data_IF_694298032622
#
_entry.id   IF_694298032622
#
_cell.length_a   1.000
_cell.length_b   1.000
_cell.length_c   1.000
_cell.angle_alpha   90.00
_cell.angle_beta   90.00
_cell.angle_gamma   90.00
#
_symmetry.space_group_name_H-M   'P 1'
#
loop_
_entity.id
_entity.type
_entity.pdbx_description
1 polymer ?
#
# COMPACT_ATOMS: atom_id res chain seq x y z
N UNK A 1 -20.40 -68.47 -26.14
CA UNK A 1 -19.17 -67.51 -25.94
C UNK A 1 -18.97 -66.48 -27.40
N UNK A 2 -19.23 -65.55 -27.64
CA UNK A 2 -18.89 -65.01 -28.79
C UNK A 2 -17.68 -64.14 -28.65
N UNK A 3 -16.88 -64.46 -28.81
CA UNK A 3 -15.62 -63.88 -28.89
C UNK A 3 -15.39 -62.49 -30.03
N UNK A 4 -15.78 -61.26 -29.13
CA UNK A 4 -15.45 -60.07 -29.84
C UNK A 4 -14.03 -59.71 -30.55
N UNK A 5 -14.08 -59.61 -31.90
CA UNK A 5 -12.77 -59.20 -32.29
C UNK A 5 -11.98 -57.97 -32.15
N UNK A 6 -11.21 -57.28 -31.38
CA UNK A 6 -10.94 -56.30 -31.26
C UNK A 6 -9.65 -55.46 -32.65
N UNK A 7 -10.52 -54.73 -32.69
CA UNK A 7 -9.95 -53.37 -33.68
C UNK A 7 -8.52 -53.85 -34.30
N UNK A 8 -8.34 -53.98 -35.87
CA UNK A 8 -6.57 -54.39 -36.26
C UNK A 8 -6.14 -53.19 -35.60
N UNK A 9 -4.75 -53.78 -35.70
CA UNK A 9 -3.85 -52.64 -35.12
C UNK A 9 -3.97 -51.58 -36.22
N UNK A 10 -3.95 -51.43 -37.41
CA UNK A 10 -3.94 -50.83 -38.58
C UNK A 10 -4.99 -49.82 -38.50
N UNK A 11 -5.70 -50.16 -37.78
CA UNK A 11 -6.91 -49.30 -37.03
C UNK A 11 -6.78 -48.19 -36.27
N UNK A 12 -6.03 -48.63 -35.15
CA UNK A 12 -5.25 -47.93 -34.21
C UNK A 12 -4.19 -46.67 -34.97
N UNK A 13 -3.48 -47.45 -35.95
CA UNK A 13 -2.58 -46.48 -36.80
C UNK A 13 -2.89 -45.67 -37.15
N UNK A 14 -3.55 -45.62 -37.67
CA UNK A 14 -4.90 -44.61 -38.43
C UNK A 14 -5.43 -43.12 -38.09
N UNK A 15 -5.56 -43.71 -36.51
CA UNK A 15 -6.37 -42.51 -35.15
C UNK A 15 -5.11 -41.70 -34.83
N UNK A 16 -4.36 -42.99 -34.49
CA UNK A 16 -3.34 -42.60 -33.53
C UNK A 16 -1.85 -41.29 -34.21
N UNK A 17 -1.53 -41.73 -35.45
CA UNK A 17 -0.62 -40.20 -36.18
C UNK A 17 -1.99 -39.14 -36.68
N UNK A 18 -3.05 -38.78 -36.82
CA UNK A 18 -3.43 -37.52 -36.91
C UNK A 18 -3.46 -36.39 -35.57
N UNK A 19 -3.85 -37.86 -34.32
CA UNK A 19 -3.91 -37.27 -32.79
C UNK A 19 -2.74 -36.91 -32.10
N UNK A 20 -1.59 -36.95 -32.50
CA UNK A 20 -0.05 -37.00 -32.32
C UNK A 20 0.02 -35.40 -32.90
N UNK A 21 -0.15 -35.75 -34.52
CA UNK A 21 -0.13 -34.32 -35.21
C UNK A 21 -0.64 -33.67 -35.26
N UNK A 22 -1.51 -33.64 -34.29
CA UNK A 22 -2.78 -32.50 -33.98
C UNK A 22 -1.94 -31.44 -32.57
N UNK A 23 -1.60 -32.47 -31.34
CA UNK A 23 -1.10 -32.34 -30.41
C UNK A 23 0.46 -31.91 -30.70
N UNK A 24 1.25 -32.27 -31.49
CA UNK A 24 2.49 -31.75 -31.54
C UNK A 24 2.32 -30.35 -32.37
N UNK A 25 1.07 -30.11 -33.33
CA UNK A 25 0.40 -28.75 -34.02
C UNK A 25 0.18 -27.69 -32.70
N UNK A 26 -0.68 -28.14 -31.84
CA UNK A 26 -0.97 -27.83 -30.84
C UNK A 26 -0.05 -27.31 -29.52
N UNK A 27 1.40 -27.91 -29.91
CA UNK A 27 2.50 -27.67 -28.68
C UNK A 27 3.35 -26.61 -29.22
N UNK A 28 3.78 -27.01 -30.71
CA UNK A 28 3.96 -25.67 -31.41
C UNK A 28 3.38 -24.22 -31.32
N UNK A 29 2.11 -24.18 -32.09
CA UNK A 29 1.38 -23.45 -31.53
C UNK A 29 1.10 -22.69 -30.18
N UNK A 30 1.18 -23.07 -29.00
CA UNK A 30 1.72 -22.84 -27.99
C UNK A 30 2.98 -22.02 -27.91
N UNK A 31 2.78 -20.75 -29.00
CA UNK A 31 3.87 -19.84 -28.53
C UNK A 31 3.65 -19.68 -26.72
N UNK A 32 5.32 -19.77 -26.15
CA UNK A 32 5.19 -19.72 -25.00
C UNK A 32 4.19 -18.71 -24.72
N UNK A 33 3.09 -18.45 -23.80
CA UNK A 33 2.26 -17.83 -22.98
C UNK A 33 3.06 -16.91 -22.33
N UNK A 34 3.50 -15.67 -22.64
CA UNK A 34 4.39 -14.60 -21.83
C UNK A 34 4.35 -15.07 -20.46
N UNK A 35 5.67 -15.56 -19.93
CA UNK A 35 5.39 -15.58 -18.59
C UNK A 35 4.22 -14.95 -17.20
N UNK A 36 3.49 -15.45 -17.10
CA UNK A 36 2.53 -14.66 -16.36
C UNK A 36 2.82 -13.59 -15.15
N UNK A 37 4.03 -13.87 -14.69
CA UNK A 37 5.12 -13.25 -13.56
C UNK A 37 5.80 -12.27 -14.55
N UNK A 38 5.53 -11.96 -16.00
CA UNK A 38 6.50 -11.25 -16.43
C UNK A 38 5.25 -9.59 -16.30
N UNK A 39 5.67 -8.92 -15.01
CA UNK A 39 5.51 -7.85 -14.97
C UNK A 39 5.72 -7.25 -15.53
N UNK A 40 5.12 -6.21 -16.60
CA UNK A 40 5.61 -5.10 -17.22
C UNK A 40 6.35 -4.61 -16.65
N UNK A 41 7.55 -4.24 -16.80
CA UNK A 41 8.51 -3.41 -15.79
C UNK A 41 8.62 -2.00 -16.48
N UNK A 42 7.80 -1.09 -16.28
CA UNK A 42 7.77 0.21 -16.82
C UNK A 42 9.16 1.10 -16.45
N UNK A 43 9.76 1.18 -17.60
CA UNK A 43 11.29 2.23 -17.02
C UNK A 43 10.66 3.59 -15.97
N UNK A 44 11.43 3.16 -14.89
CA UNK A 44 10.68 4.64 -14.00
C UNK A 44 11.26 5.87 -14.93
N UNK A 45 10.19 7.06 -14.36
CA UNK A 45 10.02 8.08 -14.88
C UNK A 45 9.20 7.87 -16.28
N UNK A 46 8.89 7.40 -16.66
CA UNK A 46 7.98 7.34 -18.05
C UNK A 46 6.75 7.39 -17.73
N UNK A 47 6.66 6.88 -16.89
CA UNK A 47 4.31 7.87 -16.57
C UNK A 47 4.30 8.91 -16.16
N UNK A 48 3.36 9.43 -16.55
CA UNK A 48 2.70 10.97 -15.76
C UNK A 48 1.45 10.86 -14.93
N UNK A 49 1.62 11.65 -13.65
CA UNK A 49 1.11 11.46 -12.33
C UNK A 49 -0.54 11.65 -13.45
N UNK A 50 -1.56 11.31 -12.56
CA UNK A 50 -2.59 11.44 -12.72
C UNK A 50 -3.84 11.69 -11.89
N UNK A 51 -4.49 12.49 -11.91
CA UNK A 51 -5.29 12.89 -10.73
C UNK A 51 -6.25 12.11 -10.56
N UNK A 52 -6.48 11.93 -9.09
CA UNK A 52 -7.52 10.82 -8.37
C UNK A 52 -9.05 11.54 -7.68
N UNK A 53 -9.81 10.48 -7.95
CA UNK A 53 -10.84 10.96 -7.08
C UNK A 53 -10.54 11.81 -5.49
N UNK A 54 -11.32 12.49 -5.54
CA UNK A 54 -11.22 13.30 -3.91
C UNK A 54 -10.23 14.61 -4.20
N UNK A 55 -9.31 14.41 -5.11
CA UNK A 55 -8.68 15.62 -5.35
C UNK A 55 -7.17 15.20 -4.82
N UNK A 56 -6.82 14.19 -4.94
CA UNK A 56 -5.41 13.52 -4.75
C UNK A 56 -4.36 13.73 -6.38
N UNK A 57 -3.68 12.86 -6.15
CA UNK A 57 -2.86 12.43 -7.18
C UNK A 57 -2.19 11.65 -7.33
N UNK A 58 -2.42 10.01 -8.05
CA UNK A 58 -1.76 9.21 -8.47
C UNK A 58 -0.26 9.58 -8.71
N UNK A 59 0.99 9.78 -7.91
CA UNK A 59 2.46 10.03 -8.42
C UNK A 59 3.09 8.52 -9.63
N UNK A 60 2.54 8.50 -10.01
CA UNK A 60 3.08 7.19 -10.92
C UNK A 60 4.27 7.37 -11.65
N UNK A 61 4.51 9.06 -12.35
CA UNK A 61 5.73 9.05 -12.44
C UNK A 61 7.34 8.38 -11.50
N UNK A 62 6.66 8.28 -10.29
CA UNK A 62 7.88 7.74 -9.05
C UNK A 62 7.82 5.87 -9.53
N UNK A 63 6.72 5.36 -10.57
CA UNK A 63 7.21 3.96 -10.30
C UNK A 63 8.42 3.24 -10.83
N UNK A 64 8.70 2.40 -10.00
CA UNK A 64 9.83 1.27 -10.01
C UNK A 64 11.12 2.31 -9.27
N UNK A 65 11.23 3.60 -9.57
CA UNK A 65 11.92 4.00 -8.53
C UNK A 65 11.84 3.99 -7.22
N UNK A 66 13.44 3.13 -7.28
CA UNK A 66 14.37 2.82 -5.50
C UNK A 66 14.52 3.98 -4.63
N UNK A 67 14.75 4.01 -3.71
CA UNK A 67 14.90 5.07 -2.71
C UNK A 67 14.44 4.88 -1.20
N UNK A 68 15.29 5.54 -0.67
CA UNK A 68 14.82 5.25 1.03
C UNK A 68 13.10 5.59 1.07
N UNK A 69 12.94 4.09 1.73
CA UNK A 69 11.32 4.40 2.17
C UNK A 69 11.01 5.35 2.84
N UNK A 70 11.61 5.87 3.95
CA UNK A 70 11.65 6.79 4.85
C UNK A 70 12.09 7.83 4.22
N UNK A 71 11.33 8.89 3.43
CA UNK A 71 11.87 10.19 3.16
C UNK A 71 12.70 11.06 3.90
N UNK A 72 13.32 12.08 3.65
CA UNK A 72 14.46 12.46 4.46
C UNK A 72 13.71 13.39 4.86
N UNK A 73 14.36 13.69 6.42
CA UNK A 73 13.53 14.66 7.16
C UNK A 73 13.54 16.13 6.59
N UNK A 74 12.57 16.79 7.27
CA UNK A 74 12.30 18.28 6.78
C UNK A 74 12.71 19.26 8.07
N UNK A 75 12.61 19.13 9.29
CA UNK A 75 12.58 19.78 10.38
C UNK A 75 13.10 18.97 11.61
N UNK A 76 13.22 19.39 12.81
CA UNK A 76 13.73 19.00 14.08
C UNK A 76 11.91 18.36 14.15
N UNK A 77 13.01 16.94 15.01
CA UNK A 77 11.43 16.51 15.78
C UNK A 77 10.84 15.50 14.76
N UNK A 78 11.00 15.69 13.84
CA UNK A 78 10.20 14.68 12.37
C UNK A 78 10.08 13.08 13.01
N UNK A 79 11.91 12.85 13.63
CA UNK A 79 11.97 11.72 13.77
C UNK A 79 11.73 11.54 15.55
N UNK A 80 11.47 12.16 15.72
CA UNK A 80 11.01 12.68 17.52
C UNK A 80 9.71 10.77 17.80
N UNK A 81 9.83 10.73 18.81
CA UNK A 81 8.48 9.76 19.35
C UNK A 81 7.49 10.33 19.61
N UNK A 82 7.40 11.30 20.26
CA UNK A 82 6.23 12.51 20.33
C UNK A 82 5.66 14.09 19.49
N UNK A 83 4.97 14.30 18.84
CA UNK A 83 3.82 13.45 18.60
C UNK A 83 4.46 12.25 17.12
N UNK A 84 4.00 11.04 17.33
CA UNK A 84 4.04 9.92 16.25
C UNK A 84 3.01 9.72 15.36
N UNK A 85 3.61 9.46 14.27
CA UNK A 85 2.66 8.46 13.35
C UNK A 85 2.87 6.63 13.55
N UNK A 86 1.88 5.56 13.56
CA UNK A 86 2.30 4.43 13.46
C UNK A 86 1.24 4.22 12.48
N UNK A 87 1.83 3.01 11.38
CA UNK A 87 0.82 2.30 10.63
C UNK A 87 0.28 1.33 11.64
N UNK A 88 -0.84 0.57 11.97
CA UNK A 88 -1.25 -0.31 12.89
C UNK A 88 -2.11 -1.53 11.97
N UNK A 89 -2.09 -1.43 10.53
CA UNK A 89 -2.48 -2.28 9.55
C UNK A 89 -2.48 -1.84 7.98
N UNK A 90 -2.14 -2.84 7.23
CA UNK A 90 -2.47 -2.03 5.91
C UNK A 90 -3.01 -3.58 5.13
N UNK A 91 -3.87 -3.42 3.63
CA UNK A 91 -3.70 -4.24 3.39
C UNK A 91 -5.62 -4.23 2.33
N UNK A 92 -5.53 -5.29 1.52
CA UNK A 92 -6.79 -5.29 0.37
C UNK A 92 -8.14 -5.90 1.21
N UNK A 93 -8.94 -5.06 1.67
CA UNK A 93 -10.11 -5.46 2.40
C UNK A 93 -11.26 -4.99 1.95
N UNK A 94 -12.50 -5.81 1.84
CA UNK A 94 -13.72 -4.92 1.71
C UNK A 94 -13.70 -3.79 2.75
N UNK A 95 -14.40 -2.73 2.50
CA UNK A 95 -14.83 -1.41 3.72
C UNK A 95 -16.41 -2.10 4.27
N UNK A 96 -16.57 -1.99 5.36
CA UNK A 96 -18.18 -2.49 5.67
C UNK A 96 -18.13 -3.36 7.06
N UNK A 97 -19.43 -3.49 7.72
CA UNK A 97 -19.59 -4.04 8.62
C UNK A 97 -19.60 -5.41 8.17
N UNK A 98 -18.59 -6.07 8.26
CA UNK A 98 -18.71 -7.72 7.74
C UNK A 98 -17.66 -7.71 6.32
N UNK A 99 -17.15 -7.08 6.09
CA UNK A 99 -16.36 -7.29 4.75
C UNK A 99 -17.23 -7.07 3.46
N UNK A 100 -18.47 -6.40 3.38
CA UNK A 100 -19.35 -6.65 2.33
C UNK A 100 -19.00 -5.32 1.74
N UNK A 101 -18.59 -4.31 1.83
CA UNK A 101 -18.91 -2.99 1.08
C UNK A 101 -17.47 -3.51 0.22
N UNK A 102 -17.09 -2.44 -1.19
CA UNK A 102 -16.51 -2.33 -2.34
C UNK A 102 -14.54 -2.04 -1.76
N UNK A 103 -14.22 -3.47 -2.71
CA UNK A 103 -12.53 -3.89 -2.24
C UNK A 103 -12.03 -2.92 -2.47
N UNK A 104 -11.06 -2.21 -1.29
CA UNK A 104 -10.33 -1.62 -1.33
C UNK A 104 -8.79 -1.96 -0.86
N UNK A 105 -7.61 -0.80 -1.31
CA UNK A 105 -6.63 -0.97 -0.46
C UNK A 105 -6.78 -0.31 0.70
N UNK A 106 -6.54 -0.27 1.51
CA UNK A 106 -6.55 0.35 3.37
C UNK A 106 -5.33 0.47 4.04
N UNK A 107 -4.80 1.59 4.45
CA UNK A 107 -3.94 1.97 5.12
C UNK A 107 -4.45 2.33 6.39
N UNK A 108 -4.23 1.44 7.69
CA UNK A 108 -4.75 2.39 9.06
C UNK A 108 -3.83 2.27 9.90
N UNK A 109 -3.76 4.03 10.88
CA UNK A 109 -2.89 4.47 11.19
C UNK A 109 -3.03 5.55 12.29
N UNK A 110 -2.36 4.91 13.55
CA UNK A 110 -2.63 5.34 14.93
C UNK A 110 -1.66 6.84 14.85
N UNK A 111 -2.09 7.85 15.59
CA UNK A 111 -1.49 8.93 16.02
C UNK A 111 -1.21 8.94 17.02
N UNK A 112 0.03 8.30 18.18
CA UNK A 112 0.34 8.90 19.24
C UNK A 112 0.65 10.61 19.59
N UNK A 113 -0.04 10.98 20.34
CA UNK A 113 0.13 12.81 20.39
C UNK A 113 1.07 12.81 21.76
N UNK A 114 1.61 11.86 22.44
CA UNK A 114 2.36 11.50 23.45
C UNK A 114 1.34 12.72 24.54
N UNK A 115 2.28 13.73 25.80
CA UNK A 115 1.90 13.54 26.79
C UNK A 115 0.73 14.72 26.92
N UNK A 116 0.50 15.61 25.81
CA UNK A 116 -0.11 17.04 25.31
C UNK A 116 -1.09 16.18 24.62
N UNK A 117 -2.37 16.31 24.33
CA UNK A 117 -3.29 16.25 23.23
C UNK A 117 -2.93 16.66 21.92
N UNK A 118 -3.14 16.01 20.87
CA UNK A 118 -3.29 16.72 19.67
C UNK A 118 -4.31 16.84 18.90
N UNK A 119 -4.97 18.10 18.26
CA UNK A 119 -5.88 18.47 17.59
C UNK A 119 -5.82 18.96 16.20
N UNK A 120 -6.28 17.69 15.60
CA UNK A 120 -5.99 18.04 13.50
C UNK A 120 -7.60 18.82 13.07
N UNK A 121 -7.36 19.60 12.46
CA UNK A 121 -8.94 19.89 11.92
C UNK A 121 -9.30 18.75 10.95
N UNK A 122 -10.41 18.70 10.96
CA UNK A 122 -11.50 18.27 9.64
C UNK A 122 -11.78 18.68 8.90
N UNK A 123 -11.21 17.88 7.79
CA UNK A 123 -11.15 16.63 7.40
C UNK A 123 -9.72 16.47 7.78
N UNK A 124 -9.16 15.24 8.39
CA UNK A 124 -8.29 14.85 9.04
C UNK A 124 -7.02 14.19 8.32
N UNK A 125 -6.27 15.45 8.01
CA UNK A 125 -5.04 15.58 6.17
C UNK A 125 -5.42 16.11 5.37
N UNK A 126 -6.76 16.80 5.03
CA UNK A 126 -7.09 17.19 4.05
C UNK A 126 -6.47 17.26 2.60
N UNK A 127 -6.17 16.74 1.50
CA UNK A 127 -5.33 16.74 0.50
C UNK A 127 -3.64 17.14 1.00
N UNK A 128 -3.15 16.47 2.19
CA UNK A 128 -2.08 16.42 2.88
C UNK A 128 -1.70 15.02 3.53
N UNK A 129 -2.04 13.98 3.06
CA UNK A 129 -1.78 12.64 2.67
C UNK A 129 -0.83 12.34 1.87
N UNK A 130 0.46 11.18 2.25
CA UNK A 130 0.85 11.03 1.06
C UNK A 130 1.08 8.93 1.66
N UNK A 131 1.07 8.51 0.18
CA UNK A 131 0.98 7.12 0.73
C UNK A 131 2.12 6.11 -0.21
N UNK A 132 3.23 5.90 0.10
CA UNK A 132 4.11 5.51 -1.03
C UNK A 132 3.74 3.86 -0.31
N UNK A 133 3.81 2.53 -1.51
CA UNK A 133 4.15 1.02 -1.36
C UNK A 133 5.41 1.13 -2.31
N UNK A 134 6.38 0.04 -1.33
CA UNK A 134 7.03 -0.23 -2.19
C UNK A 134 7.59 -1.70 -2.34
N UNK A 135 7.48 -2.19 -3.42
CA UNK A 135 7.72 -3.50 -3.14
C UNK A 135 9.27 -4.60 -3.15
N UNK A 136 9.27 -5.80 -2.70
CA UNK A 136 9.90 -6.26 -2.27
C UNK A 136 11.31 -6.26 -2.49
N UNK A 137 12.31 -6.92 -2.42
CA UNK A 137 13.50 -7.08 -3.06
C UNK A 137 13.90 -5.79 -3.87
N UNK A 138 14.05 -4.64 -3.73
CA UNK A 138 14.47 -3.56 -4.57
C UNK A 138 13.56 -3.42 -5.44
N UNK A 139 12.19 -3.64 -5.71
CA UNK A 139 11.69 -3.28 -7.22
C UNK A 139 11.42 -1.50 -7.29
N UNK A 140 11.47 -1.43 -5.67
CA UNK A 140 11.24 0.43 -5.90
C UNK A 140 9.51 0.57 -5.56
N UNK A 141 9.39 1.56 -5.91
CA UNK A 141 7.71 1.80 -5.87
C UNK A 141 6.80 1.27 -6.90
N UNK A 142 5.70 0.71 -5.96
CA UNK A 142 4.67 -0.27 -7.19
C UNK A 142 3.47 0.29 -6.75
N UNK A 143 3.40 1.32 -5.46
CA UNK A 143 2.24 2.49 -5.82
C UNK A 143 2.24 3.73 -5.17
N UNK A 144 1.69 4.70 -5.21
CA UNK A 144 1.99 6.14 -4.95
C UNK A 144 1.15 7.11 -5.14
N UNK A 145 0.54 7.84 -3.81
CA UNK A 145 -0.58 9.13 -4.21
C UNK A 145 -0.44 9.97 -3.30
N UNK A 146 -0.48 10.92 -3.40
CA UNK A 146 -0.40 12.08 -2.45
C UNK A 146 -2.06 12.95 -2.79
N UNK A 147 -1.91 13.91 -1.89
CA UNK A 147 -2.99 14.63 -1.23
C UNK A 147 -4.07 13.88 -1.12
N UNK A 148 -3.99 12.64 -0.55
CA UNK A 148 -4.95 12.16 0.08
C UNK A 148 -5.50 12.50 1.36
N UNK A 149 -6.58 12.59 1.93
CA UNK A 149 -7.85 13.17 3.11
C UNK A 149 -7.98 11.48 3.70
N UNK A 150 -7.71 11.36 5.18
CA UNK A 150 -7.69 10.12 6.03
C UNK A 150 -9.71 10.55 6.70
N UNK A 151 -10.04 9.25 7.15
CA UNK A 151 -11.30 9.36 7.56
C UNK A 151 -10.98 8.85 9.04
N UNK A 152 -11.61 9.37 9.99
CA UNK A 152 -11.29 8.98 11.55
C UNK A 152 -12.25 7.93 12.02
N UNK A 153 -11.29 6.69 12.63
CA UNK A 153 -12.52 5.65 13.19
C UNK A 153 -11.77 5.61 14.84
N UNK A 154 -12.85 4.57 15.23
CA UNK A 154 -12.59 4.51 16.48
C UNK A 154 -12.83 2.95 16.85
N UNK A 155 -11.75 2.35 17.22
CA UNK A 155 -11.78 1.23 18.06
C UNK A 155 -11.60 -0.06 17.08
N UNK A 156 -11.75 -1.42 17.64
CA UNK A 156 -11.13 -2.67 16.91
C UNK A 156 -12.85 -2.79 15.86
N UNK A 157 -13.67 -2.15 16.19
CA UNK A 157 -15.14 -2.36 15.06
C UNK A 157 -14.81 -1.17 14.10
N UNK A 158 -13.96 -0.32 13.87
CA UNK A 158 -13.34 0.88 13.12
C UNK A 158 -14.90 1.69 12.55
N UNK A 159 -15.19 2.10 13.88
CA UNK A 159 -16.27 3.02 13.44
C UNK A 159 -16.19 4.11 12.87
N UNK A 160 -16.82 4.85 11.89
CA UNK A 160 -16.32 6.10 12.11
C UNK A 160 -17.12 7.12 12.97
N UNK A 161 -15.74 8.26 13.17
CA UNK A 161 -15.83 9.28 14.27
C UNK A 161 -16.22 10.85 13.34
N UNK A 162 -17.41 11.42 14.06
CA UNK A 162 -17.77 13.08 13.34
C UNK A 162 -16.77 14.15 14.47
N UNK A 163 -16.31 15.06 13.36
CA UNK A 163 -15.45 15.45 13.93
C UNK A 163 -16.55 16.59 15.03
N UNK A 164 -15.91 17.04 16.42
CA UNK A 164 -16.20 17.54 17.57
C UNK A 164 -15.58 19.25 17.24
N UNK A 165 -16.60 20.43 16.67
CA UNK A 165 -16.33 21.50 16.48
C UNK A 165 -15.40 21.68 15.52
N UNK A 166 -15.81 20.91 14.51
CA UNK A 166 -14.21 20.85 13.05
C UNK A 166 -13.64 20.42 13.47
N UNK A 167 -13.07 19.26 14.50
CA UNK A 167 -11.62 18.92 14.89
C UNK A 167 -11.80 17.56 15.23
N UNK A 168 -10.44 16.72 15.09
CA UNK A 168 -10.01 15.48 15.81
C UNK A 168 -9.43 15.89 17.19
N UNK A 169 -9.45 15.20 18.41
CA UNK A 169 -8.77 15.46 19.60
C UNK A 169 -7.88 14.00 19.37
N UNK A 170 -7.01 13.78 19.51
CA UNK A 170 -6.09 12.78 19.51
C UNK A 170 -5.56 12.70 21.14
N UNK A 171 -6.14 11.98 21.47
CA UNK A 171 -5.23 11.52 23.65
C UNK A 171 -4.51 10.33 23.31
N UNK A 172 -3.64 9.98 24.59
CA UNK A 172 -3.29 8.58 24.64
C UNK A 172 -4.28 7.63 24.91
N UNK A 173 -5.17 8.14 25.70
CA UNK A 173 -6.54 7.08 26.10
C UNK A 173 -7.43 6.64 24.83
N UNK A 174 -7.05 7.76 23.48
CA UNK A 174 -7.29 7.35 22.32
C UNK A 174 -7.36 6.63 21.40
N UNK A 175 -8.79 5.44 21.68
CA UNK A 175 -8.60 4.75 20.39
C UNK A 175 -9.10 4.94 18.96
N UNK A 176 -8.22 6.41 18.60
CA UNK A 176 -8.73 6.44 16.78
C UNK A 176 -7.58 6.13 16.22
N UNK A 177 -7.79 5.66 15.41
CA UNK A 177 -7.18 5.32 14.33
C UNK A 177 -7.37 6.11 13.31
N UNK A 178 -6.92 6.58 11.82
CA UNK A 178 -6.74 7.31 10.61
C UNK A 178 -7.01 6.09 9.47
N UNK A 179 -8.14 5.82 8.83
CA UNK A 179 -7.92 4.89 7.57
C UNK A 179 -7.66 6.22 6.21
N UNK A 180 -6.77 5.32 5.62
CA UNK A 180 -6.39 6.11 4.21
C UNK A 180 -6.49 5.14 3.34
N UNK A 181 -7.60 4.91 2.39
CA UNK A 181 -7.75 4.67 1.01
C UNK A 181 -7.05 4.84 -0.07
N UNK A 182 -5.94 3.74 -0.65
CA UNK A 182 -5.12 4.08 -1.59
C UNK A 182 -6.16 3.79 -2.83
N UNK A 183 -6.17 4.70 -4.01
CA UNK A 183 -7.15 4.16 -5.01
C UNK A 183 -6.32 3.37 -5.62
N UNK A 184 -7.17 2.71 -7.07
CA UNK A 184 -6.36 1.67 -7.90
C UNK A 184 -5.59 2.23 -9.11
N UNK A 185 -5.90 3.64 -9.32
CA UNK A 185 -5.10 4.85 -10.27
C UNK A 185 -4.14 4.99 -9.84
N UNK A 186 -3.68 4.90 -8.72
CA UNK A 186 -2.24 4.92 -7.70
C UNK A 186 -1.55 3.55 -7.76
N UNK A 187 -1.95 2.42 -8.44
CA UNK A 187 -1.06 1.56 -8.61
C UNK A 187 -0.25 1.48 -9.76
N UNK A 188 1.29 1.29 -9.61
CA UNK A 188 2.10 1.03 -11.03
C UNK A 188 1.56 -0.09 -12.13
N UNK A 189 1.43 0.47 -13.19
CA UNK A 189 1.46 -0.58 -14.21
C UNK A 189 1.62 -1.82 -13.97
N UNK A 190 1.76 -3.29 -14.13
CA UNK A 190 2.57 -4.43 -13.78
C UNK A 190 2.01 -4.93 -12.45
N UNK A 191 1.40 -3.87 -11.55
CA UNK A 191 0.96 -4.34 -10.26
C UNK A 191 -0.71 -4.07 -10.11
N UNK A 192 -1.39 -4.91 -8.96
CA UNK A 192 -2.61 -4.92 -8.58
C UNK A 192 -3.00 -4.62 -7.20
N UNK A 193 -3.91 -3.89 -6.76
CA UNK A 193 -4.71 -3.81 -5.61
C UNK A 193 -4.29 -4.95 -4.71
N UNK A 194 -4.29 -6.01 -5.74
CA UNK A 194 -4.31 -7.05 -4.72
C UNK A 194 -3.06 -7.60 -3.78
N UNK A 195 -1.72 -7.21 -4.99
CA UNK A 195 -0.22 -7.68 -5.05
C UNK A 195 0.30 -6.64 -4.36
N UNK A 196 -0.06 -5.39 -3.95
CA UNK A 196 0.97 -4.34 -3.23
C UNK A 196 0.66 -4.50 -1.75
N UNK A 197 -0.10 -5.40 -1.26
CA UNK A 197 -0.27 -5.66 0.37
C UNK A 197 0.31 -6.99 1.00
N UNK A 198 0.95 -7.76 -0.57
CA UNK A 198 0.82 -9.20 -0.06
C UNK A 198 2.50 -9.73 -0.53
N UNK A 199 2.78 -10.26 1.22
CA UNK A 199 4.44 -10.90 0.91
C UNK A 199 4.51 -11.74 -0.01
N UNK A 200 5.53 -11.98 -0.95
CA UNK A 200 5.57 -13.32 -2.20
C UNK A 200 7.08 -14.09 -1.98
N UNK A 201 6.75 -15.49 -1.60
CA UNK A 201 5.75 -16.14 -1.76
C UNK A 201 4.92 -16.09 -0.69
N UNK A 202 3.58 -16.24 -0.81
CA UNK A 202 2.50 -16.47 0.47
C UNK A 202 3.28 -17.40 1.38
N UNK A 203 2.79 -17.05 2.45
CA UNK A 203 3.33 -17.39 3.94
C UNK A 203 4.58 -17.26 4.12
N UNK A 204 5.53 -16.57 3.23
CA UNK A 204 6.90 -16.41 4.03
C UNK A 204 6.63 -15.33 5.46
N UNK A 205 7.79 -15.37 5.97
CA UNK A 205 8.07 -14.92 7.23
C UNK A 205 9.28 -13.90 7.21
N UNK A 206 9.49 -14.03 5.67
CA UNK A 206 10.95 -12.44 5.50
C UNK A 206 10.31 -11.24 5.34
N UNK A 207 10.77 -10.70 5.76
CA UNK A 207 10.34 -8.99 5.55
C UNK A 207 10.68 -8.54 4.48
N UNK A 208 11.82 -9.17 3.61
CA UNK A 208 12.76 -8.81 2.38
C UNK A 208 11.40 -8.88 1.61
N UNK A 209 10.84 -10.00 1.39
CA UNK A 209 9.58 -10.90 0.58
C UNK A 209 8.51 -10.16 0.62
N UNK A 210 7.84 -9.08 1.66
CA UNK A 210 6.71 -8.02 2.21
C UNK A 210 6.93 -7.02 1.46
N UNK A 211 6.30 -6.29 0.85
CA UNK A 211 5.83 -4.82 0.57
C UNK A 211 6.17 -4.19 1.96
N UNK A 212 6.76 -2.89 1.58
CA UNK A 212 6.77 -1.49 2.78
C UNK A 212 6.05 -0.69 2.50
N UNK A 213 4.71 -0.04 3.30
CA UNK A 213 4.05 1.05 3.09
C UNK A 213 4.94 2.06 3.48
N UNK A 214 4.64 3.07 3.85
CA UNK A 214 5.36 4.63 4.15
C UNK A 214 3.69 5.46 3.76
N UNK A 215 3.81 6.28 5.22
CA UNK A 215 2.86 7.06 4.95
C UNK A 215 2.91 8.39 5.82
N UNK A 216 2.52 9.55 5.45
CA UNK A 216 3.34 11.11 5.62
C UNK A 216 2.14 11.65 5.70
N UNK A 217 1.88 11.94 6.81
CA UNK A 217 1.11 13.50 7.33
C UNK A 217 1.50 14.49 7.36
N UNK A 218 1.10 15.28 6.53
CA UNK A 218 1.40 17.35 6.80
C UNK A 218 0.08 17.90 7.80
N UNK A 219 0.81 18.37 8.64
CA UNK A 219 -0.30 19.24 9.28
C UNK A 219 0.29 20.13 10.12
N UNK A 220 -0.16 21.33 10.46
CA UNK A 220 0.35 22.75 10.89
C UNK A 220 0.46 22.72 12.34
N UNK A 221 -0.76 21.79 13.22
CA UNK A 221 -0.51 21.23 14.45
C UNK A 221 0.21 20.82 14.81
N UNK A 222 1.37 20.36 14.25
CA UNK A 222 2.64 18.91 14.78
C UNK A 222 3.59 20.01 15.07
N UNK A 223 3.99 20.87 14.35
CA UNK A 223 4.70 21.63 15.00
C UNK A 223 4.93 22.69 16.25
N UNK A 224 3.26 22.87 16.42
CA UNK A 224 3.35 23.53 17.57
C UNK A 224 3.06 22.60 18.71
N UNK A 225 2.52 21.55 18.12
CA UNK A 225 2.30 20.62 19.68
C UNK A 225 4.10 20.12 20.12
N UNK A 226 4.87 20.16 19.13
CA UNK A 226 6.12 19.69 19.42
C UNK A 226 7.18 20.68 19.99
N UNK A 227 6.63 22.24 19.33
CA UNK A 227 6.98 23.36 20.20
C UNK A 227 6.76 23.35 21.74
N UNK A 228 5.58 23.03 22.08
CA UNK A 228 4.95 22.91 23.52
C UNK A 228 5.57 21.72 24.37
N UNK A 229 5.67 20.50 23.61
CA UNK A 229 5.70 19.67 24.09
C UNK A 229 7.76 20.18 24.50
N UNK A 230 8.54 20.77 23.73
CA UNK A 230 9.70 21.06 23.88
C UNK A 230 9.82 22.02 24.55
N UNK A 231 9.14 23.10 25.15
CA UNK A 231 9.28 24.13 26.03
C UNK A 231 9.44 25.64 25.11
N UNK A 232 9.49 25.70 23.78
CA UNK A 232 10.03 26.03 23.19
C UNK A 232 9.05 27.08 22.43
N UNK A 233 9.05 28.42 22.15
CA UNK A 233 8.06 29.23 21.80
C UNK A 233 8.13 29.06 20.10
N UNK A 234 8.65 29.28 19.52
CA UNK A 234 8.92 29.09 18.16
C UNK A 234 8.70 27.62 17.42
N UNK A 235 7.40 27.41 16.85
CA UNK A 235 6.76 26.55 16.25
C UNK A 235 7.58 26.00 14.79
N UNK A 236 8.14 27.30 14.37
CA UNK A 236 8.55 26.95 12.62
C UNK A 236 9.84 26.23 12.10
N UNK A 237 10.90 25.83 13.70
CA UNK A 237 11.90 25.05 13.32
C UNK A 237 11.91 23.41 13.39
N UNK A 238 10.32 22.80 14.12
CA UNK A 238 10.15 21.89 14.04
C UNK A 238 9.58 21.26 12.38
N UNK A 239 9.25 19.86 11.75
CA UNK A 239 8.68 19.80 10.94
C UNK A 239 7.35 19.60 11.38
N UNK A 240 6.25 20.10 10.16
CA UNK A 240 5.05 20.11 9.78
C UNK A 240 4.74 18.43 9.39
N UNK A 241 5.25 17.24 9.46
CA UNK A 241 5.09 15.92 9.40
C UNK A 241 5.17 14.89 9.94
N UNK A 242 4.26 13.75 10.62
CA UNK A 242 4.44 12.30 10.93
C UNK A 242 4.85 11.75 10.01
N UNK A 243 5.39 10.87 10.20
CA UNK A 243 6.02 9.81 8.99
C UNK A 243 6.03 8.59 10.07
N UNK A 244 5.03 7.73 9.62
CA UNK A 244 4.86 6.05 9.59
C UNK A 244 5.52 5.35 8.69
N UNK A 245 6.17 4.57 8.77
CA UNK A 245 6.89 3.29 7.65
C UNK A 245 6.69 1.73 8.30
N UNK A 246 6.24 1.03 7.49
CA UNK A 246 5.65 -0.45 8.10
C UNK A 246 6.86 -1.22 8.64
N UNK A 247 8.10 -0.86 7.58
CA UNK A 247 9.23 -1.21 8.33
C UNK A 247 10.86 -0.16 8.08
N UNK A 248 11.69 -0.53 8.79
CA UNK A 248 12.64 0.02 8.94
C UNK A 248 13.35 -0.77 8.46
N UNK A 249 14.63 -1.16 7.68
CA UNK A 249 15.55 -2.24 7.35
C UNK A 249 16.62 -1.19 8.73
N UNK A 250 16.90 -1.86 9.74
CA UNK A 250 17.42 -1.21 11.03
C UNK A 250 18.51 0.17 10.79
N UNK A 251 18.07 1.21 10.85
CA UNK A 251 19.70 2.33 10.85
C UNK A 251 20.00 2.11 11.98
N UNK A 252 20.34 0.77 12.50
CA UNK A 252 21.61 0.30 13.29
C UNK A 252 22.08 -0.70 12.56
N UNK A 253 23.74 -0.24 11.59
CA UNK A 253 24.27 -1.34 11.23
C UNK A 253 24.66 -1.62 12.77
N UNK A 254 24.56 -2.93 13.29
CA UNK A 254 25.16 -4.31 14.28
C UNK A 254 25.86 -5.04 13.62
#
# INVERSE_FOLDING_TARGET
MHGISGPSPRAWAAIALPVAAALVALAVHQRPFADPTARLRVLPGMLKDAGLPGGGTAALSGCGVSGPVRPAPRGEGEQSKVPALGISSYGYSSSGPGFDGPPAFTVHAAIDPGPQPLTLTAPVGERRITVDVYGPHGEGRIASARGLTAKVMKGVKRRPVPPASGAHRFTDAGNLDLEIELPERAVCPGHTRADIGRCTPTYTNRIEDCPVVAVTLTDKAVPAQRALVAGIKNPGRFSDRLVAVSFEENAAGV
#
